data_IF_356817998961
#
_entry.id   IF_356817998961
#
_cell.length_a   1.000
_cell.length_b   1.000
_cell.length_c   1.000
_cell.angle_alpha   90.00
_cell.angle_beta   90.00
_cell.angle_gamma   90.00
#
_symmetry.space_group_name_H-M   'P 1'
#
loop_
_entity.id
_entity.type
_entity.pdbx_description
1 polymer ?
#
# COMPACT_ATOMS: atom_id res chain seq x y z
N UNK A 1 -27.01 8.81 24.38
CA UNK A 1 -26.37 7.82 23.34
C UNK A 1 -26.05 6.82 24.68
N UNK A 2 -26.59 5.35 24.74
CA UNK A 2 -26.41 4.81 25.81
C UNK A 2 -25.41 3.44 25.07
N UNK A 3 -24.53 2.71 25.75
CA UNK A 3 -23.52 1.65 25.99
C UNK A 3 -24.20 0.68 24.88
N UNK A 4 -25.69 0.23 25.20
CA UNK A 4 -26.42 -0.63 24.51
C UNK A 4 -26.60 -0.68 23.58
N UNK A 5 -27.04 0.68 22.47
CA UNK A 5 -27.74 1.16 21.38
C UNK A 5 -26.13 0.79 20.68
N UNK A 6 -24.77 1.89 21.29
CA UNK A 6 -23.62 1.34 20.38
C UNK A 6 -23.35 0.24 19.73
N UNK A 7 -23.39 -0.66 20.64
CA UNK A 7 -23.37 -2.24 20.61
C UNK A 7 -23.84 -2.39 19.66
N UNK A 8 -25.27 -2.65 19.90
CA UNK A 8 -26.13 -3.18 18.58
C UNK A 8 -25.71 -2.28 17.51
N UNK A 9 -25.63 -0.99 17.05
CA UNK A 9 -24.96 -0.93 16.07
C UNK A 9 -23.96 -1.22 15.37
N UNK A 10 -22.66 -1.42 16.33
CA UNK A 10 -21.78 -2.61 15.71
C UNK A 10 -21.66 -3.90 15.36
N UNK A 11 -22.73 -4.29 16.09
CA UNK A 11 -23.08 -5.75 15.55
C UNK A 11 -23.94 -6.18 14.23
N UNK A 12 -24.65 -5.06 14.14
CA UNK A 12 -25.85 -5.00 12.86
C UNK A 12 -25.19 -4.29 12.05
N UNK A 13 -23.70 -3.27 11.79
CA UNK A 13 -22.97 -3.42 10.65
C UNK A 13 -21.96 -3.99 10.56
N UNK A 14 -21.76 -4.84 11.49
CA UNK A 14 -20.88 -6.36 11.51
C UNK A 14 -21.37 -7.01 10.50
N UNK A 15 -23.30 -7.38 11.07
CA UNK A 15 -23.89 -8.49 10.28
C UNK A 15 -23.94 -8.39 8.72
N UNK A 16 -24.38 -6.24 8.19
CA UNK A 16 -24.23 -6.08 7.23
C UNK A 16 -23.08 -6.33 6.04
N UNK A 17 -21.90 -6.19 6.79
CA UNK A 17 -20.57 -6.34 6.15
C UNK A 17 -20.64 -7.72 5.58
N UNK A 18 -20.45 -8.43 6.80
CA UNK A 18 -20.55 -10.18 6.07
C UNK A 18 -21.59 -10.95 5.52
N UNK A 19 -22.60 -10.19 5.47
CA UNK A 19 -23.69 -10.39 4.32
C UNK A 19 -23.62 -10.12 3.11
N UNK A 20 -22.86 -9.31 3.10
CA UNK A 20 -22.08 -8.18 2.03
C UNK A 20 -21.36 -8.82 1.23
N UNK A 21 -19.94 -9.33 2.27
CA UNK A 21 -18.61 -9.88 1.82
C UNK A 21 -18.12 -11.42 1.94
N UNK A 22 -19.36 -11.88 1.23
CA UNK A 22 -19.27 -13.88 1.73
C UNK A 22 -18.09 -14.18 1.38
N UNK A 23 -17.54 -15.19 2.23
CA UNK A 23 -16.08 -15.70 1.91
C UNK A 23 -16.46 -17.10 1.76
N UNK A 24 -15.89 -17.37 1.18
CA UNK A 24 -15.96 -19.02 0.26
C UNK A 24 -14.19 -19.20 1.17
N UNK A 25 -14.08 -20.22 2.13
CA UNK A 25 -12.95 -20.53 2.05
C UNK A 25 -12.62 -22.58 1.62
N UNK A 26 -11.83 -22.84 1.16
CA UNK A 26 -11.62 -23.94 0.79
C UNK A 26 -9.32 -24.38 0.25
N UNK A 27 -9.28 -25.50 0.59
CA UNK A 27 -8.00 -25.98 0.91
C UNK A 27 -6.87 -24.96 1.12
N UNK A 28 -6.57 -23.73 0.81
CA UNK A 28 -6.51 -22.49 0.98
C UNK A 28 -6.74 -21.05 0.06
N UNK A 29 -7.66 -21.21 -1.03
CA UNK A 29 -8.35 -20.43 -1.64
C UNK A 29 -9.42 -19.92 -1.16
N UNK A 30 -9.52 -18.23 -1.29
CA UNK A 30 -9.99 -17.25 -0.61
C UNK A 30 -10.88 -16.97 -1.69
N UNK A 31 -12.30 -16.98 -1.47
CA UNK A 31 -12.97 -15.89 -2.45
C UNK A 31 -13.88 -15.00 -1.64
N UNK A 32 -13.71 -14.00 -2.17
CA UNK A 32 -14.25 -12.48 -2.01
C UNK A 32 -14.49 -11.27 -2.78
N UNK A 33 -15.86 -10.86 -3.05
CA UNK A 33 -16.11 -9.79 -3.71
C UNK A 33 -15.30 -10.19 -5.45
N UNK A 34 -15.60 -11.11 -5.99
CA UNK A 34 -15.23 -12.21 -7.32
C UNK A 34 -13.89 -11.69 -7.65
N UNK A 35 -13.18 -11.48 -5.90
CA UNK A 35 -11.56 -12.02 -6.27
C UNK A 35 -11.43 -13.22 -5.73
N UNK A 36 -10.43 -14.04 -6.32
CA UNK A 36 -9.63 -15.16 -6.17
C UNK A 36 -8.55 -15.00 -5.04
N UNK A 37 -8.68 -15.54 -3.98
CA UNK A 37 -7.22 -15.54 -3.09
C UNK A 37 -6.43 -16.31 -2.25
N UNK A 38 -4.98 -16.53 -2.49
CA UNK A 38 -4.35 -18.07 -1.87
C UNK A 38 -3.80 -17.46 -0.80
N UNK A 39 -3.98 -18.30 0.72
CA UNK A 39 -3.40 -18.19 1.46
C UNK A 39 -2.23 -18.63 1.55
N UNK A 40 -1.00 -17.96 1.63
CA UNK A 40 0.23 -18.18 1.29
C UNK A 40 1.16 -18.01 2.77
N UNK A 41 0.90 -17.41 3.77
CA UNK A 41 1.30 -17.90 5.20
C UNK A 41 0.11 -17.60 6.15
N UNK A 42 0.20 -17.79 7.18
CA UNK A 42 -0.58 -17.97 8.49
C UNK A 42 -0.09 -17.98 9.81
N UNK A 43 0.52 -17.06 10.33
CA UNK A 43 1.65 -17.71 11.20
C UNK A 43 0.39 -17.19 12.69
N UNK A 44 0.50 -18.02 13.32
CA UNK A 44 -0.14 -18.75 14.95
C UNK A 44 -2.06 -18.82 14.27
N UNK A 45 -2.16 -19.21 13.05
CA UNK A 45 -3.93 -19.20 12.53
C UNK A 45 -4.60 -18.33 12.59
N UNK A 46 -4.21 -17.42 12.40
CA UNK A 46 -4.96 -15.47 12.26
C UNK A 46 -5.89 -15.44 11.57
N UNK A 47 -5.64 -16.45 10.06
CA UNK A 47 -6.72 -16.78 9.12
C UNK A 47 -8.10 -16.63 9.55
N UNK A 48 -9.08 -15.63 9.95
CA UNK A 48 -10.68 -16.09 9.74
C UNK A 48 -11.45 -15.62 8.89
N UNK A 49 -12.02 -16.35 7.73
CA UNK A 49 -13.18 -15.83 6.89
C UNK A 49 -14.10 -15.02 7.53
N UNK A 50 -14.68 -14.96 8.60
CA UNK A 50 -15.58 -13.78 9.01
C UNK A 50 -15.27 -12.90 9.11
N UNK A 51 -14.01 -12.62 10.16
CA UNK A 51 -13.43 -11.44 10.40
C UNK A 51 -12.87 -10.56 9.38
N UNK A 52 -12.59 -11.57 7.76
CA UNK A 52 -12.19 -10.73 6.54
C UNK A 52 -13.37 -10.32 5.90
N UNK A 53 -14.49 -11.27 6.11
CA UNK A 53 -15.59 -10.29 5.55
C UNK A 53 -16.35 -8.77 5.93
N UNK A 54 -15.82 -8.37 7.45
CA UNK A 54 -16.30 -7.62 8.41
C UNK A 54 -15.36 -6.56 7.34
N UNK A 55 -13.84 -6.66 7.51
CA UNK A 55 -12.91 -5.53 7.79
C UNK A 55 -12.87 -5.13 6.15
N UNK A 56 -12.84 -6.50 4.92
CA UNK A 56 -12.54 -6.09 3.73
C UNK A 56 -13.43 -4.67 3.09
N UNK A 57 -12.15 -4.12 2.18
CA UNK A 57 -13.14 -2.95 1.85
C UNK A 57 -12.52 -2.76 0.14
N UNK A 58 -13.38 -3.12 -0.57
CA UNK A 58 -12.78 -2.80 -1.77
C UNK A 58 -11.72 -2.50 -2.67
N UNK A 59 -11.29 -1.35 -1.89
CA UNK A 59 -10.16 -0.91 -2.46
C UNK A 59 -8.75 -1.74 -2.38
N UNK A 60 -9.19 -2.51 -1.34
CA UNK A 60 -7.84 -3.62 -1.53
C UNK A 60 -7.50 -4.92 -2.34
N UNK A 61 -8.85 -4.30 -3.76
CA UNK A 61 -8.70 -5.62 -4.69
C UNK A 61 -7.55 -4.66 -5.92
N UNK A 62 -7.23 -4.09 -5.45
CA UNK A 62 -6.18 -3.46 -6.50
C UNK A 62 -4.68 -3.74 -6.10
N UNK A 63 -4.60 -4.58 -4.94
CA UNK A 63 -3.40 -5.03 -4.35
C UNK A 63 -3.25 -6.43 -4.72
N UNK A 64 -1.69 -6.91 -4.90
CA UNK A 64 -1.11 -8.21 -5.46
C UNK A 64 -1.00 -8.72 -4.21
N UNK A 65 -1.21 -8.45 -3.07
CA UNK A 65 -1.06 -9.28 -1.67
C UNK A 65 -2.02 -8.25 -0.40
N UNK A 66 -2.78 -9.08 0.30
CA UNK A 66 -3.44 -8.47 1.62
C UNK A 66 -2.66 -9.19 2.67
N UNK A 67 -2.51 -8.27 3.78
CA UNK A 67 -1.54 -8.65 5.08
C UNK A 67 -2.47 -8.50 5.81
N UNK A 68 -3.15 -9.11 6.78
CA UNK A 68 -3.91 -9.06 7.59
C UNK A 68 -3.56 -9.43 9.26
N UNK A 69 -2.85 -8.12 10.08
CA UNK A 69 -2.79 -8.50 11.23
C UNK A 69 -3.81 -8.30 12.86
N UNK A 70 -3.35 -8.82 13.77
CA UNK A 70 -4.17 -9.30 14.65
C UNK A 70 -3.63 -8.14 15.67
N UNK A 71 -4.35 -6.85 16.26
CA UNK A 71 -3.63 -6.22 17.15
C UNK A 71 -4.71 -5.58 18.08
N UNK A 72 -4.72 -5.89 19.49
CA UNK A 72 -5.91 -5.75 20.56
C UNK A 72 -7.07 -6.90 19.86
N UNK A 73 -7.24 -7.77 19.57
CA UNK A 73 -8.12 -8.77 18.91
C UNK A 73 -9.22 -8.18 17.63
N UNK A 74 -8.36 -7.19 17.39
CA UNK A 74 -8.78 -6.47 16.23
C UNK A 74 -8.38 -6.91 14.97
N UNK A 75 -8.67 -7.41 13.50
CA UNK A 75 -8.00 -7.66 12.53
C UNK A 75 -7.66 -6.63 11.58
N UNK A 76 -7.14 -5.83 11.33
CA UNK A 76 -6.34 -4.86 10.38
C UNK A 76 -5.62 -5.30 8.87
N UNK A 77 -6.31 -4.73 7.96
CA UNK A 77 -5.90 -5.45 6.42
C UNK A 77 -4.90 -4.19 5.98
N UNK A 78 -4.42 -4.48 5.23
CA UNK A 78 -2.77 -3.56 4.82
C UNK A 78 -2.85 -4.32 2.93
N UNK A 79 -2.73 -3.53 1.87
CA UNK A 79 -2.18 -4.06 0.95
C UNK A 79 -0.99 -3.49 0.25
N UNK A 80 -0.12 -5.08 -0.63
CA UNK A 80 1.17 -4.75 -0.57
C UNK A 80 1.13 -4.84 -2.00
N UNK A 81 1.87 -4.53 -2.72
CA UNK A 81 1.79 -4.47 -4.21
C UNK A 81 3.02 -5.72 -4.51
N UNK A 82 3.65 -6.97 -5.72
CA UNK A 82 4.40 -7.11 -6.22
C UNK A 82 5.48 -6.45 -6.23
N UNK A 83 6.79 -7.21 -5.74
CA UNK A 83 8.25 -6.27 -6.03
C UNK A 83 7.98 -6.03 -7.47
N UNK A 84 7.55 -6.65 -8.56
CA UNK A 84 7.86 -5.82 -9.99
C UNK A 84 7.00 -4.67 -10.34
N UNK A 85 6.10 -4.54 -9.52
CA UNK A 85 4.94 -3.28 -9.47
C UNK A 85 6.11 -1.76 -9.29
N UNK A 86 5.78 -1.16 -10.36
CA UNK A 86 6.32 0.63 -10.16
C UNK A 86 5.59 1.29 -9.04
N UNK A 87 5.96 0.67 -8.06
CA UNK A 87 5.74 1.34 -6.78
C UNK A 87 6.78 2.20 -6.06
N UNK A 88 6.20 3.00 -5.12
CA UNK A 88 7.32 3.36 -4.16
C UNK A 88 7.57 1.96 -3.17
N UNK A 89 8.71 2.04 -2.56
CA UNK A 89 9.14 0.50 -2.06
C UNK A 89 8.58 0.26 -0.69
N UNK A 90 7.82 1.51 -0.07
CA UNK A 90 6.93 0.66 1.01
C UNK A 90 5.65 0.22 0.88
N UNK A 91 5.15 0.04 -0.64
CA UNK A 91 3.98 -0.59 -0.58
C UNK A 91 4.52 -1.87 -1.38
N UNK A 92 5.20 -2.42 -1.27
CA UNK A 92 6.03 -3.41 -2.10
C UNK A 92 5.90 -4.70 -1.02
N UNK A 93 5.98 -5.92 -1.33
CA UNK A 93 5.90 -6.91 -0.32
C UNK A 93 7.21 -7.33 -0.02
N UNK A 94 8.24 -6.93 -0.34
CA UNK A 94 9.22 -7.38 0.04
C UNK A 94 9.63 -5.94 1.18
N UNK A 95 8.61 -5.35 1.67
CA UNK A 95 9.17 -4.64 3.12
C UNK A 95 7.97 -5.09 4.06
N UNK A 96 7.29 -6.19 3.88
CA UNK A 96 6.27 -6.76 4.99
C UNK A 96 6.91 -6.97 6.05
N UNK A 97 8.29 -7.36 6.08
CA UNK A 97 8.66 -8.00 7.35
C UNK A 97 9.35 -6.13 8.18
N UNK A 98 9.50 -5.41 7.66
CA UNK A 98 10.04 -3.89 8.35
C UNK A 98 8.41 -3.12 8.51
N UNK A 99 7.14 -3.92 8.04
CA UNK A 99 6.13 -3.50 8.21
C UNK A 99 5.48 -4.34 9.49
N UNK A 100 5.86 -5.08 9.61
CA UNK A 100 5.73 -6.30 11.20
C UNK A 100 6.66 -5.55 11.94
N UNK A 101 7.54 -5.32 11.89
CA UNK A 101 8.36 -4.38 13.27
C UNK A 101 8.24 -3.41 13.26
N UNK A 102 7.42 -2.55 12.59
CA UNK A 102 7.34 -1.27 12.89
C UNK A 102 5.70 -0.97 13.27
N UNK A 103 4.81 -1.90 12.97
CA UNK A 103 3.40 -1.49 13.26
C UNK A 103 2.72 -2.84 13.91
N UNK A 104 3.33 -3.58 14.27
CA UNK A 104 2.82 -5.09 14.87
C UNK A 104 3.22 -5.12 15.77
N UNK A 105 3.14 -5.47 16.80
CA UNK A 105 3.25 -6.37 17.93
C UNK A 105 4.23 -7.41 18.23
N UNK A 106 5.56 -7.46 18.98
CA UNK A 106 5.98 -9.10 18.79
C UNK A 106 5.00 -9.96 19.09
N UNK A 107 5.37 -10.70 18.00
CA UNK A 107 4.73 -12.05 18.01
C UNK A 107 2.98 -12.13 18.29
N UNK A 108 2.31 -11.09 17.29
CA UNK A 108 1.09 -11.31 17.24
C UNK A 108 0.82 -12.44 15.68
N UNK A 109 -0.51 -12.63 15.83
CA UNK A 109 -1.06 -13.47 14.73
C UNK A 109 -1.10 -12.36 13.40
N UNK A 110 -0.55 -13.00 12.53
CA UNK A 110 -0.76 -12.38 10.84
C UNK A 110 -1.06 -13.70 9.88
N UNK A 111 -1.44 -13.26 9.25
CA UNK A 111 -1.60 -14.04 7.69
C UNK A 111 -1.29 -13.29 6.13
N UNK A 112 -1.74 -14.04 5.37
CA UNK A 112 -1.08 -13.15 3.95
C UNK A 112 -2.07 -13.70 3.16
N UNK A 113 -2.12 -13.38 1.92
CA UNK A 113 -3.50 -13.32 0.72
C UNK A 113 -2.94 -13.12 -0.44
N UNK A 114 -2.46 -13.67 -0.76
CA UNK A 114 -1.75 -13.28 -2.74
C UNK A 114 -2.87 -13.11 -3.42
N UNK A 115 -3.15 -12.14 -4.36
CA UNK A 115 -4.29 -12.14 -5.22
C UNK A 115 -4.11 -12.97 -6.78
N UNK A 116 -4.81 -13.48 -6.98
CA UNK A 116 -4.69 -14.42 -8.19
C UNK A 116 -4.74 -13.41 -9.37
N UNK A 117 -5.91 -12.05 -9.25
CA UNK A 117 -6.39 -11.31 -10.44
C UNK A 117 -6.71 -10.08 -9.59
N UNK A 118 -5.39 -9.46 -9.36
CA UNK A 118 -5.60 -7.37 -8.41
C UNK A 118 -6.23 -6.69 -9.52
N UNK A 119 -7.72 -5.99 -9.39
CA UNK A 119 -8.59 -5.30 -9.92
C UNK A 119 -7.81 -3.84 -9.57
N UNK A 120 -6.16 -3.50 -10.23
CA UNK A 120 -6.07 -2.37 -10.54
C UNK A 120 -6.78 -1.01 -10.77
N UNK A 121 -6.94 -0.42 -10.09
CA UNK A 121 -7.62 0.94 -10.56
C UNK A 121 -6.55 1.80 -11.55
N UNK A 122 -6.56 1.86 -13.22
CA UNK A 122 -5.68 2.59 -13.84
C UNK A 122 -6.39 3.55 -13.16
N UNK A 123 -5.93 4.32 -12.22
CA UNK A 123 -5.79 5.90 -12.17
C UNK A 123 -4.63 5.79 -13.01
N UNK A 124 -4.78 6.44 -14.10
CA UNK A 124 -3.74 7.01 -15.38
C UNK A 124 -2.76 7.78 -14.86
N UNK A 125 -1.32 7.45 -14.71
CA UNK A 125 -0.68 7.77 -14.56
C UNK A 125 -0.53 9.74 -15.11
N UNK A 126 -0.94 10.37 -14.42
CA UNK A 126 -1.19 12.13 -15.19
C UNK A 126 0.53 11.92 -15.16
N UNK A 127 1.39 12.17 -16.55
CA UNK A 127 2.32 12.35 -16.80
C UNK A 127 3.00 13.50 -15.49
N UNK A 128 3.63 13.23 -14.78
CA UNK A 128 4.66 13.99 -14.65
C UNK A 128 5.20 15.25 -15.41
N UNK A 129 4.03 16.20 -15.76
CA UNK A 129 4.69 17.23 -16.29
C UNK A 129 6.24 17.74 -16.07
N UNK A 130 7.34 17.93 -16.83
CA UNK A 130 8.50 17.85 -16.51
C UNK A 130 8.64 19.30 -15.64
N UNK A 131 8.84 19.33 -14.56
CA UNK A 131 8.84 20.45 -14.03
C UNK A 131 10.30 21.40 -14.60
N UNK A 132 9.46 22.63 -15.54
CA UNK A 132 10.59 23.41 -16.52
C UNK A 132 11.42 23.79 -14.92
N UNK A 133 12.42 23.21 -15.14
CA UNK A 133 13.48 23.94 -14.20
C UNK A 133 13.47 25.22 -14.68
N UNK A 134 13.38 26.13 -14.14
CA UNK A 134 14.02 27.58 -14.98
C UNK A 134 15.24 28.09 -14.64
N UNK A 135 16.10 28.24 -15.54
CA UNK A 135 17.48 28.72 -15.83
C UNK A 135 17.87 29.65 -15.18
N UNK A 136 18.52 28.99 -13.68
CA UNK A 136 19.46 29.48 -13.00
C UNK A 136 20.95 30.57 -13.82
N UNK A 137 20.29 31.64 -13.74
CA UNK A 137 21.40 32.82 -14.40
C UNK A 137 22.84 32.47 -13.47
N UNK A 138 23.62 31.75 -14.39
CA UNK A 138 24.96 31.81 -14.03
C UNK A 138 25.66 33.22 -14.31
N UNK A 139 25.72 33.82 -13.50
CA UNK A 139 26.31 35.35 -13.69
C UNK A 139 27.99 34.83 -13.97
N UNK A 140 28.54 34.64 -15.14
CA UNK A 140 29.75 34.38 -14.94
C UNK A 140 30.81 35.65 -14.81
N UNK A 141 31.72 35.61 -13.97
CA UNK A 141 32.78 36.36 -13.80
C UNK A 141 33.36 36.94 -14.91
N UNK A 142 33.55 38.26 -15.56
CA UNK A 142 33.99 38.74 -16.56
C UNK A 142 35.69 39.14 -16.44
N UNK A 143 36.61 37.78 -16.42
CA UNK A 143 37.90 37.86 -16.36
C UNK A 143 38.54 38.93 -17.42
N UNK A 144 38.92 40.43 -17.00
CA UNK A 144 39.27 41.27 -17.78
C UNK A 144 40.82 40.58 -18.63
N UNK A 145 41.09 40.19 -19.38
CA UNK A 145 41.94 40.24 -20.36
C UNK A 145 42.60 41.45 -20.71
N UNK A 146 42.77 42.62 -21.08
CA UNK A 146 43.33 43.22 -22.24
C UNK A 146 44.95 43.15 -22.14
N UNK A 147 45.45 42.88 -23.20
CA UNK A 147 46.92 42.97 -23.52
C UNK A 147 46.98 44.15 -24.27
N UNK A 148 48.27 44.56 -23.84
CA UNK A 148 48.65 45.50 -23.95
C UNK A 148 49.57 44.92 -25.54
N UNK A 149 49.66 45.60 -26.67
CA UNK A 149 50.22 46.03 -27.56
C UNK A 149 50.92 47.14 -27.19
N UNK A 150 52.84 46.89 -27.32
CA UNK A 150 53.78 47.73 -27.85
C UNK A 150 53.57 48.41 -29.22
N UNK A 151 53.84 49.18 -29.60
CA UNK A 151 54.33 49.66 -30.94
C UNK A 151 54.79 50.98 -30.90
N UNK A 152 56.53 50.81 -30.81
CA UNK A 152 57.53 51.57 -31.84
C UNK A 152 57.62 52.12 -32.20
N UNK A 153 57.58 53.42 -33.15
CA UNK A 153 58.38 53.80 -34.27
C UNK A 153 57.35 55.00 -34.58
N UNK A 154 58.27 56.01 -35.05
CA UNK A 154 59.45 56.60 -35.33
C UNK A 154 59.89 58.21 -34.60
#
# INVERSE_FOLDING_TARGET
MDHETLKQRTLQQQEERKAAYTVHFADNEVEIDRLTLLLVDNFKSAFDPQKLAVRYAPILAQYDYIVGDISADQLRLKGFYADDQYVAQEYKISTLQDYLYEFVNFGAPYFVLENINPRRNTVAKKPTTPRRRKPTHKKSDNARKHQFKINQKK
#
